data_IF_589106042196
#
_entry.id   IF_589106042196
#
_cell.length_a   1.000
_cell.length_b   1.000
_cell.length_c   1.000
_cell.angle_alpha   90.00
_cell.angle_beta   90.00
_cell.angle_gamma   90.00
#
_symmetry.space_group_name_H-M   'P 1'
#
loop_
_entity.id
_entity.type
_entity.pdbx_description
1 polymer ?
#
# COMPACT_ATOMS: atom_id res chain seq x y z
N UNK A 1 -36.95 44.08 -70.96
CA UNK A 1 -36.75 43.12 -70.23
C UNK A 1 -35.73 41.88 -69.82
N UNK A 2 -35.35 42.64 -68.18
CA UNK A 2 -33.99 42.12 -67.99
C UNK A 2 -33.84 40.77 -67.27
N UNK A 3 -33.17 39.72 -67.55
CA UNK A 3 -33.18 38.07 -66.79
C UNK A 3 -32.16 38.00 -65.99
N UNK A 4 -32.58 38.38 -64.58
CA UNK A 4 -31.56 37.95 -64.16
C UNK A 4 -31.39 36.41 -64.01
N UNK A 5 -30.15 35.70 -64.44
CA UNK A 5 -29.75 34.61 -63.88
C UNK A 5 -29.15 34.30 -62.53
N UNK A 6 -29.81 34.03 -61.37
CA UNK A 6 -29.16 33.85 -60.44
C UNK A 6 -28.31 32.09 -60.47
N UNK A 7 -26.77 32.40 -59.95
CA UNK A 7 -26.19 31.35 -60.32
C UNK A 7 -25.91 31.16 -58.81
N UNK A 8 -26.54 29.88 -58.20
CA UNK A 8 -26.71 29.13 -57.30
C UNK A 8 -25.18 28.16 -56.84
N UNK A 9 -24.33 29.10 -56.42
CA UNK A 9 -22.63 28.44 -55.49
C UNK A 9 -23.08 27.74 -54.93
N UNK A 10 -23.30 26.52 -55.19
CA UNK A 10 -23.10 24.93 -53.67
C UNK A 10 -21.37 24.90 -53.19
N UNK A 11 -21.23 25.78 -52.11
CA UNK A 11 -20.46 25.48 -51.22
C UNK A 11 -20.14 23.81 -51.06
N UNK A 12 -19.65 23.08 -51.00
CA UNK A 12 -19.46 21.77 -50.40
C UNK A 12 -18.43 22.16 -49.15
N UNK A 13 -18.81 21.76 -48.27
CA UNK A 13 -18.62 21.63 -46.80
C UNK A 13 -17.89 20.66 -46.71
N UNK A 14 -16.97 19.89 -47.12
CA UNK A 14 -16.21 18.77 -46.60
C UNK A 14 -15.70 18.99 -45.18
N UNK A 15 -16.33 18.46 -44.39
CA UNK A 15 -16.51 18.24 -42.81
C UNK A 15 -15.16 17.55 -42.62
N UNK A 16 -13.97 17.86 -42.61
CA UNK A 16 -12.48 16.86 -42.21
C UNK A 16 -13.44 16.46 -40.65
N UNK A 17 -14.18 15.57 -40.32
CA UNK A 17 -14.24 14.57 -39.11
C UNK A 17 -12.75 14.20 -38.83
N UNK A 18 -11.47 15.03 -38.86
CA UNK A 18 -10.39 14.48 -37.51
C UNK A 18 -11.20 14.50 -35.96
N UNK A 19 -11.91 13.27 -35.94
CA UNK A 19 -12.14 12.75 -34.63
C UNK A 19 -10.31 13.23 -33.89
N UNK A 20 -10.86 14.23 -33.02
CA UNK A 20 -9.18 14.28 -32.47
C UNK A 20 -9.57 13.84 -31.03
N UNK A 21 -9.13 12.40 -30.77
CA UNK A 21 -8.86 12.10 -29.72
C UNK A 21 -8.17 12.45 -28.85
N UNK A 22 -9.67 12.94 -27.82
CA UNK A 22 -8.76 13.80 -26.52
C UNK A 22 -8.27 13.27 -25.85
N UNK A 23 -7.03 12.55 -25.63
CA UNK A 23 -5.87 11.86 -24.76
C UNK A 23 -6.30 12.63 -23.14
N UNK A 24 -7.38 12.16 -22.66
CA UNK A 24 -7.12 12.61 -21.18
C UNK A 24 -5.88 12.12 -20.59
N UNK A 25 -5.33 13.03 -20.09
CA UNK A 25 -4.14 12.54 -19.25
C UNK A 25 -4.51 11.98 -18.50
N UNK A 26 -3.61 10.55 -17.94
CA UNK A 26 -3.73 9.70 -16.50
C UNK A 26 -3.56 11.14 -15.69
N UNK A 27 -4.80 10.95 -14.90
CA UNK A 27 -4.28 11.63 -13.15
C UNK A 27 -2.88 11.55 -12.43
N UNK A 28 -2.36 11.92 -11.99
CA UNK A 28 -0.59 11.87 -11.95
C UNK A 28 -0.45 11.75 -10.05
N UNK A 29 -1.66 11.62 -9.88
CA UNK A 29 -1.80 11.78 -7.99
C UNK A 29 -2.74 10.65 -7.88
N UNK A 30 -2.80 9.37 -7.57
CA UNK A 30 -3.59 8.35 -7.23
C UNK A 30 -3.84 8.25 -6.17
N UNK A 31 -5.35 8.28 -5.19
CA UNK A 31 -5.73 7.90 -4.24
C UNK A 31 -6.52 7.32 -4.16
N UNK A 32 -6.77 6.06 -4.63
CA UNK A 32 -7.80 5.48 -4.74
C UNK A 32 -8.53 5.46 -3.88
N UNK A 33 -9.48 6.65 -4.11
CA UNK A 33 -10.45 7.45 -3.34
C UNK A 33 -12.06 7.02 -4.45
N UNK A 34 -11.86 6.30 -5.61
CA UNK A 34 -12.85 5.77 -6.58
C UNK A 34 -13.10 4.54 -5.95
N UNK A 35 -11.61 3.85 -5.59
CA UNK A 35 -12.58 2.26 -5.20
C UNK A 35 -13.62 2.46 -3.66
N UNK A 36 -14.62 2.31 -3.98
CA UNK A 36 -15.94 2.44 -2.93
C UNK A 36 -15.81 1.21 -2.15
N UNK A 37 -16.25 1.23 -0.85
CA UNK A 37 -16.56 0.26 0.05
C UNK A 37 -17.59 0.53 0.55
N UNK A 38 -18.46 -0.44 0.57
CA UNK A 38 -20.26 -0.21 1.00
C UNK A 38 -20.36 0.24 2.61
N UNK A 39 -18.92 -0.01 3.26
CA UNK A 39 -18.96 0.05 5.46
C UNK A 39 -17.91 1.02 5.26
N UNK A 40 -17.75 1.57 6.32
CA UNK A 40 -16.87 2.12 7.05
C UNK A 40 -16.26 0.37 7.53
N UNK A 41 -14.74 0.88 7.95
CA UNK A 41 -14.10 0.01 8.76
C UNK A 41 -14.14 -1.26 8.11
N UNK A 42 -14.13 -1.47 7.11
CA UNK A 42 -14.24 -2.68 6.20
C UNK A 42 -12.79 -2.87 5.21
N UNK A 43 -12.70 -4.06 4.06
CA UNK A 43 -11.72 -4.15 3.07
C UNK A 43 -12.35 -5.01 2.26
N UNK A 44 -11.93 -4.97 1.10
CA UNK A 44 -12.13 -5.90 -0.02
C UNK A 44 -10.94 -6.34 -0.44
N UNK A 45 -11.35 -7.75 -0.81
CA UNK A 45 -9.92 -8.67 -1.33
C UNK A 45 -10.64 -9.06 -2.72
N UNK A 46 -10.57 -8.52 -4.08
CA UNK A 46 -11.43 -9.05 -5.23
C UNK A 46 -10.42 -10.12 -5.57
N UNK A 47 -11.07 -10.64 -6.66
CA UNK A 47 -11.07 -11.74 -7.47
C UNK A 47 -10.21 -11.22 -8.89
N UNK A 48 -8.83 -11.68 -8.71
CA UNK A 48 -8.14 -11.15 -9.69
C UNK A 48 -7.40 -10.09 -9.65
N UNK A 49 -7.39 -9.17 -8.57
CA UNK A 49 -7.01 -8.35 -8.79
C UNK A 49 -8.02 -7.11 -9.22
N UNK A 50 -7.39 -5.56 -9.06
CA UNK A 50 -8.24 -4.59 -9.52
C UNK A 50 -7.29 -3.39 -10.09
N UNK A 51 -8.05 -2.59 -10.63
CA UNK A 51 -7.24 -1.26 -11.43
C UNK A 51 -7.76 0.02 -10.34
N UNK A 52 -6.83 1.09 -10.36
CA UNK A 52 -7.14 2.36 -10.12
C UNK A 52 -6.56 3.56 -10.94
N UNK A 53 -6.90 4.22 -11.58
CA UNK A 53 -6.74 5.18 -11.91
C UNK A 53 -5.43 4.76 -12.89
N UNK A 54 -5.33 3.71 -14.06
CA UNK A 54 -3.98 3.79 -14.89
C UNK A 54 -3.04 2.69 -14.22
N UNK A 55 -3.30 2.03 -12.93
CA UNK A 55 -2.96 1.13 -12.30
C UNK A 55 -3.13 -0.06 -12.18
N UNK A 56 -2.54 -1.08 -12.55
CA UNK A 56 -3.45 -2.86 -12.08
C UNK A 56 -2.80 -3.63 -11.10
N UNK A 57 -3.53 -3.43 -9.85
CA UNK A 57 -2.42 -3.97 -8.74
C UNK A 57 -3.20 -6.02 -8.45
N UNK A 58 -1.74 -6.70 -8.36
CA UNK A 58 -1.85 -8.18 -8.38
C UNK A 58 -2.88 -8.60 -6.89
N UNK A 59 -3.78 -9.58 -7.00
CA UNK A 59 -4.56 -10.00 -5.85
C UNK A 59 -4.31 -11.29 -6.54
N UNK A 60 -4.21 -12.21 -4.96
CA UNK A 60 -3.91 -13.52 -4.79
C UNK A 60 -5.09 -13.66 -3.52
N UNK A 61 -6.04 -14.61 -4.25
CA UNK A 61 -7.31 -14.72 -2.81
C UNK A 61 -7.30 -16.06 -2.37
N UNK A 62 -7.25 -16.25 -1.23
CA UNK A 62 -7.48 -17.95 -0.62
C UNK A 62 -8.77 -18.04 -0.64
N UNK A 63 -8.77 -19.00 -0.37
CA UNK A 63 -10.29 -20.37 -0.62
C UNK A 63 -11.25 -19.96 0.42
N UNK A 64 -10.76 -19.36 1.29
CA UNK A 64 -11.47 -18.55 3.13
C UNK A 64 -12.15 -17.58 2.66
N UNK A 65 -11.68 -16.58 1.23
CA UNK A 65 -11.78 -15.33 0.83
C UNK A 65 -10.49 -14.01 1.39
N UNK A 66 -9.51 -14.64 2.31
CA UNK A 66 -8.59 -14.01 2.64
C UNK A 66 -7.48 -13.48 1.83
N UNK A 67 -6.35 -12.34 1.90
CA UNK A 67 -5.32 -12.04 0.99
C UNK A 67 -4.28 -12.99 1.34
N UNK A 68 -4.36 -14.07 0.24
CA UNK A 68 -3.12 -14.49 -0.05
C UNK A 68 -1.96 -14.06 -0.15
N UNK A 69 -1.61 -13.19 -1.22
CA UNK A 69 -0.69 -12.22 -1.48
C UNK A 69 -1.18 -11.31 -2.37
N UNK A 70 -0.39 -10.53 -2.68
CA UNK A 70 -0.64 -9.44 -3.23
C UNK A 70 -1.35 -8.11 -2.21
N UNK A 71 -2.45 -7.15 -3.35
CA UNK A 71 -3.02 -6.12 -2.86
C UNK A 71 -4.83 -6.38 -2.64
N UNK A 72 -4.92 -5.83 -1.59
CA UNK A 72 -7.02 -5.40 -1.61
C UNK A 72 -6.61 -3.85 -1.26
N UNK A 73 -7.90 -3.57 -1.44
CA UNK A 73 -8.08 -2.33 -0.55
C UNK A 73 -9.17 -2.12 0.82
N UNK A 74 -8.76 -0.79 1.84
CA UNK A 74 -9.37 -0.95 2.70
C UNK A 74 -9.61 0.31 3.23
N UNK A 75 -10.79 0.85 4.18
CA UNK A 75 -10.88 1.62 5.24
C UNK A 75 -10.48 1.68 6.23
N UNK A 76 -9.75 0.41 7.07
CA UNK A 76 -9.37 0.84 8.00
C UNK A 76 -8.61 1.25 8.94
N UNK A 77 -8.88 2.06 10.08
CA UNK A 77 -7.36 2.61 10.87
C UNK A 77 -7.45 2.56 12.21
N UNK A 78 -7.37 0.93 12.51
CA UNK A 78 -7.85 0.44 13.96
C UNK A 78 -6.53 0.72 14.43
N UNK A 79 -6.59 1.51 15.47
CA UNK A 79 -5.18 1.53 16.58
C UNK A 79 -5.49 1.27 17.84
N UNK A 80 -6.20 0.57 18.23
CA UNK A 80 -6.63 0.07 19.25
C UNK A 80 -7.65 -1.34 19.22
N UNK A 81 -6.76 -2.04 20.00
CA UNK A 81 -7.39 -3.71 19.89
C UNK A 81 -7.49 -4.28 20.74
N UNK A 82 -8.69 -4.42 21.00
CA UNK A 82 -9.78 -5.32 21.75
C UNK A 82 -9.63 -6.97 21.48
N UNK A 83 -8.84 -8.00 22.25
CA UNK A 83 -8.19 -9.25 21.40
C UNK A 83 -10.01 -9.73 21.82
N UNK A 84 -10.68 -11.12 20.85
CA UNK A 84 -11.71 -11.41 20.74
C UNK A 84 -10.95 -13.16 20.26
N UNK A 85 -9.97 -13.58 20.50
CA UNK A 85 -9.77 -14.66 19.88
C UNK A 85 -10.10 -15.39 18.94
N UNK A 86 -10.44 -14.52 17.44
CA UNK A 86 -11.09 -14.95 16.44
C UNK A 86 -10.15 -14.58 15.19
N UNK A 87 -11.21 -14.70 14.04
CA UNK A 87 -10.42 -14.45 13.06
C UNK A 87 -10.96 -13.14 12.22
N UNK A 88 -11.75 -12.56 12.74
CA UNK A 88 -12.85 -10.81 12.78
C UNK A 88 -11.90 -10.37 13.74
N UNK A 89 -11.19 -10.40 14.40
CA UNK A 89 -10.64 -9.70 15.48
C UNK A 89 -9.37 -9.81 14.20
N UNK A 90 -8.49 -10.39 13.94
CA UNK A 90 -7.82 -10.52 13.18
C UNK A 90 -7.35 -10.16 12.17
N UNK A 91 -8.52 -10.16 11.24
CA UNK A 91 -8.84 -8.88 10.13
C UNK A 91 -9.14 -7.57 10.55
N UNK A 92 -9.41 -7.29 11.64
CA UNK A 92 -8.88 -5.69 12.27
C UNK A 92 -7.52 -5.19 12.17
N UNK A 93 -6.82 -5.83 12.59
CA UNK A 93 -5.34 -5.19 12.80
C UNK A 93 -4.84 -5.71 11.34
N UNK A 94 -5.13 -6.68 10.80
CA UNK A 94 -4.41 -7.34 9.32
C UNK A 94 -4.49 -6.28 8.39
N UNK A 95 -5.68 -5.71 7.93
CA UNK A 95 -6.14 -4.84 6.63
C UNK A 95 -6.05 -3.26 7.35
N UNK A 96 -5.88 -2.98 8.54
CA UNK A 96 -5.50 -1.36 8.94
C UNK A 96 -4.36 -0.96 9.04
N UNK A 97 -4.25 -0.04 8.72
CA UNK A 97 -2.91 1.23 8.62
C UNK A 97 -2.74 1.41 9.81
N UNK A 98 -1.71 1.48 10.34
CA UNK A 98 -0.89 2.43 11.45
C UNK A 98 -0.74 3.66 11.30
N UNK A 99 -1.81 4.71 11.70
CA UNK A 99 -1.58 6.03 11.77
C UNK A 99 -1.86 7.12 13.26
N UNK A 100 -1.01 7.84 13.32
CA UNK A 100 -1.28 8.51 14.47
C UNK A 100 -2.44 9.65 13.99
N UNK A 101 -2.26 9.98 13.02
CA UNK A 101 -3.41 11.39 12.58
C UNK A 101 -4.36 10.11 11.55
N UNK A 102 -5.53 11.11 11.48
CA UNK A 102 -6.62 10.18 10.74
C UNK A 102 -6.65 9.98 9.24
N UNK A 103 -6.65 8.96 8.62
CA UNK A 103 -6.60 9.45 7.59
C UNK A 103 -7.09 10.15 6.53
N UNK A 104 -6.33 10.58 5.96
CA UNK A 104 -7.11 12.01 5.00
C UNK A 104 -7.88 11.26 3.57
N UNK A 105 -7.62 9.60 3.21
CA UNK A 105 -8.04 9.28 2.19
C UNK A 105 -8.92 8.23 2.74
N UNK A 106 -10.36 8.36 1.75
CA UNK A 106 -11.40 7.18 2.25
C UNK A 106 -10.92 5.82 1.96
N UNK A 107 -10.41 5.83 1.09
CA UNK A 107 -9.50 4.09 0.36
C UNK A 107 -7.87 4.49 0.29
N UNK A 108 -7.78 3.23 1.04
CA UNK A 108 -6.03 2.79 0.95
C UNK A 108 -5.90 1.58 0.28
N UNK A 109 -4.67 0.99 -0.12
CA UNK A 109 -4.38 -0.34 -0.55
C UNK A 109 -3.40 -0.72 0.69
N UNK A 110 -3.86 -2.58 0.83
CA UNK A 110 -2.85 -3.48 1.89
C UNK A 110 -2.58 -4.47 0.97
N UNK A 111 -1.18 -4.41 1.27
CA UNK A 111 -0.46 -5.75 1.00
C UNK A 111 0.33 -6.58 1.91
N UNK A 112 -0.12 -7.62 1.30
CA UNK A 112 0.87 -9.20 1.61
C UNK A 112 1.32 -9.42 0.79
N UNK A 113 2.85 -8.96 1.48
CA UNK A 113 4.07 -10.20 0.31
C UNK A 113 4.26 -11.21 0.54
N UNK A 114 4.64 -12.14 -0.91
CA UNK A 114 4.25 -13.36 -0.24
C UNK A 114 5.00 -13.65 -2.05
N UNK A 115 6.31 -13.88 -2.19
CA UNK A 115 7.01 -14.36 -2.89
C UNK A 115 7.14 -13.22 -4.15
N UNK A 116 6.70 -13.33 -5.67
CA UNK A 116 6.75 -12.23 -6.66
C UNK A 116 5.31 -12.11 -6.49
N UNK A 117 4.19 -11.96 -5.65
CA UNK A 117 2.65 -11.79 -6.03
C UNK A 117 2.10 -10.35 -5.65
N UNK A 118 3.31 -9.63 -5.00
CA UNK A 118 3.02 -8.22 -4.35
C UNK A 118 3.41 -7.43 -5.62
N UNK A 119 2.71 -7.11 -6.68
CA UNK A 119 3.56 -5.97 -7.57
C UNK A 119 2.03 -5.15 -8.58
N UNK A 120 2.37 -4.15 -8.72
CA UNK A 120 1.00 -3.60 -10.21
C UNK A 120 1.69 -3.12 -11.13
N UNK A 121 1.18 -3.37 -12.41
CA UNK A 121 1.52 -3.25 -13.59
C UNK A 121 0.96 -1.55 -13.96
N UNK A 122 1.59 -0.59 -14.77
CA UNK A 122 0.76 0.47 -15.20
C UNK A 122 0.44 0.16 -16.91
N UNK A 123 -0.34 1.03 -17.05
CA UNK A 123 -0.80 0.81 -18.12
C UNK A 123 0.05 2.09 -19.51
N UNK A 124 -0.11 2.97 -18.85
CA UNK A 124 1.55 3.29 -19.85
C UNK A 124 2.61 3.33 -18.66
N UNK A 125 4.07 2.94 -19.53
CA UNK A 125 4.93 3.22 -18.60
C UNK A 125 5.34 4.53 -18.24
N UNK A 126 5.62 4.89 -17.00
CA UNK A 126 5.84 5.98 -16.38
C UNK A 126 7.29 5.94 -15.49
N UNK A 127 7.80 7.16 -14.69
CA UNK A 127 8.54 7.71 -13.56
C UNK A 127 7.47 7.72 -12.20
N UNK A 128 7.67 7.02 -11.59
CA UNK A 128 7.06 7.36 -10.40
C UNK A 128 7.87 8.47 -9.42
N UNK A 129 7.38 9.63 -8.83
CA UNK A 129 7.98 10.25 -8.70
C UNK A 129 8.06 9.64 -6.73
N UNK A 130 7.12 9.75 -5.99
CA UNK A 130 6.83 8.47 -4.72
C UNK A 130 5.54 7.80 -4.84
N UNK A 131 5.42 7.13 -3.34
CA UNK A 131 4.31 6.54 -2.82
C UNK A 131 4.43 6.91 -1.18
N UNK A 132 3.20 7.09 -0.81
CA UNK A 132 3.05 7.15 0.70
C UNK A 132 3.00 5.55 1.41
N UNK A 133 3.56 5.05 2.25
CA UNK A 133 3.80 3.74 3.13
C UNK A 133 3.87 3.94 4.42
N UNK A 134 2.97 3.07 5.04
CA UNK A 134 3.42 2.71 6.43
C UNK A 134 2.70 1.22 6.70
N UNK A 135 2.86 1.14 8.30
CA UNK A 135 3.25 -0.17 8.50
C UNK A 135 0.95 -0.47 8.93
N UNK A 136 1.56 -2.04 8.27
CA UNK A 136 0.24 -2.60 9.24
C UNK A 136 -0.18 -2.73 10.89
N UNK A 137 -1.22 -2.36 11.23
CA UNK A 137 -1.66 -2.23 13.00
C UNK A 137 -0.93 -3.40 13.03
N UNK A 138 -1.50 -4.72 12.48
CA UNK A 138 -0.76 -6.42 12.55
C UNK A 138 1.06 -5.91 12.66
N UNK A 139 1.52 -5.50 11.59
CA UNK A 139 3.28 -5.24 11.52
C UNK A 139 4.08 -4.42 12.87
N UNK A 140 2.86 -3.27 12.99
CA UNK A 140 3.30 -1.86 14.26
C UNK A 140 3.54 -2.52 15.85
N UNK A 141 2.54 -3.72 15.65
CA UNK A 141 2.08 -3.87 17.46
C UNK A 141 3.10 -5.40 17.22
N UNK A 142 3.52 -5.95 16.49
CA UNK A 142 4.74 -7.06 16.56
C UNK A 142 5.73 -6.09 16.64
N UNK A 143 6.30 -5.42 15.94
CA UNK A 143 7.63 -4.93 16.15
C UNK A 143 7.81 -4.08 17.45
N UNK A 144 6.37 -3.27 17.70
CA UNK A 144 6.42 -2.40 18.91
C UNK A 144 6.64 -3.12 20.03
N UNK A 145 5.48 -4.38 20.38
CA UNK A 145 5.09 -4.57 21.90
C UNK A 145 5.48 -6.44 21.74
N UNK A 146 6.00 -7.17 20.60
CA UNK A 146 7.01 -8.24 20.01
C UNK A 146 5.31 -8.74 20.49
N UNK A 147 5.20 -10.35 21.02
CA UNK A 147 4.66 -11.54 20.92
C UNK A 147 3.23 -11.64 21.28
N UNK A 148 3.18 -10.65 22.93
CA UNK A 148 2.16 -10.47 24.00
C UNK A 148 2.25 -8.62 24.23
N UNK A 149 1.26 -8.13 24.72
CA UNK A 149 0.84 -7.20 25.17
C UNK A 149 -0.32 -6.94 26.15
N UNK A 150 -0.11 -5.89 27.22
CA UNK A 150 -1.01 -5.81 27.79
C UNK A 150 -1.84 -6.88 28.32
N UNK A 151 -2.82 -6.65 29.45
CA UNK A 151 -3.08 -7.70 30.96
C UNK A 151 -4.52 -7.66 30.69
N UNK A 152 -5.02 -8.63 31.15
CA UNK A 152 -7.13 -8.58 30.91
C UNK A 152 -7.22 -7.18 31.84
N UNK A 153 -6.95 -7.49 33.24
CA UNK A 153 -7.47 -6.40 33.84
C UNK A 153 -6.73 -5.04 34.06
N UNK A 154 -5.30 -4.53 33.46
CA UNK A 154 -4.99 -3.45 33.12
C UNK A 154 -4.59 -3.19 31.59
N UNK A 155 -5.06 -3.08 30.99
CA UNK A 155 -4.26 -2.42 29.39
C UNK A 155 -2.76 -1.67 29.92
N UNK A 156 -2.24 -2.11 29.47
CA UNK A 156 -0.89 -1.10 29.64
C UNK A 156 -0.96 0.45 28.71
N UNK A 157 -1.42 1.42 29.58
CA UNK A 157 -0.96 2.60 28.84
C UNK A 157 0.10 2.62 28.34
N UNK A 158 0.82 2.53 27.02
CA UNK A 158 1.64 3.47 26.84
C UNK A 158 1.78 4.83 26.48
N UNK A 159 2.00 6.03 27.72
CA UNK A 159 1.70 6.85 27.76
C UNK A 159 2.12 7.86 26.16
N UNK A 160 2.59 7.08 24.88
CA UNK A 160 3.13 7.57 24.05
C UNK A 160 1.60 7.16 23.13
N UNK A 161 1.31 6.29 23.38
CA UNK A 161 0.11 5.72 22.47
C UNK A 161 -1.00 6.07 23.50
N UNK A 162 -2.06 6.93 23.21
CA UNK A 162 -3.61 7.51 24.02
C UNK A 162 -4.21 6.48 23.50
N UNK A 163 -4.28 5.42 22.62
CA UNK A 163 -5.25 4.63 21.85
C UNK A 163 -4.73 3.27 22.40
N UNK A 164 -3.45 2.79 23.29
CA UNK A 164 -2.96 1.47 23.22
C UNK A 164 -3.93 0.30 23.54
N UNK A 165 -3.64 -0.50 22.69
CA UNK A 165 -4.43 -1.65 22.57
C UNK A 165 -5.19 -2.12 24.83
N UNK A 166 -6.53 -2.09 24.05
CA UNK A 166 -7.03 -2.63 25.86
C UNK A 166 -7.22 -4.37 25.41
N UNK A 167 -6.81 -4.81 26.48
CA UNK A 167 -6.88 -6.12 26.61
C UNK A 167 -5.21 -7.11 26.23
N UNK A 168 -5.24 -8.16 26.27
CA UNK A 168 -4.01 -9.52 25.87
C UNK A 168 -4.06 -8.99 24.07
N UNK A 169 -2.70 -8.97 24.14
CA UNK A 169 -2.54 -9.15 22.33
C UNK A 169 -1.41 -9.63 21.90
N UNK A 170 -2.19 -10.46 20.86
CA UNK A 170 -0.69 -11.56 20.65
C UNK A 170 -0.65 -11.19 19.01
N UNK A 171 0.84 -11.78 18.81
CA UNK A 171 0.72 -11.80 17.09
C UNK A 171 0.73 -12.68 16.61
N UNK A 172 -0.17 -13.70 16.72
CA UNK A 172 -0.80 -14.84 15.83
C UNK A 172 0.34 -15.43 14.95
N UNK A 173 1.53 -15.33 15.35
CA UNK A 173 2.64 -16.19 14.26
C UNK A 173 3.14 -17.07 15.11
N UNK A 174 3.18 -18.34 14.42
CA UNK A 174 3.68 -19.38 14.80
C UNK A 174 5.38 -19.40 15.63
N UNK A 175 5.57 -19.68 16.62
CA UNK A 175 6.57 -19.31 17.51
C UNK A 175 6.62 -17.88 17.99
N UNK A 176 5.63 -17.00 17.77
CA UNK A 176 5.54 -15.58 17.86
C UNK A 176 6.59 -14.69 17.55
N UNK A 177 6.83 -13.44 17.71
CA UNK A 177 7.46 -12.33 17.42
C UNK A 177 7.97 -11.91 18.55
N UNK A 178 9.74 -10.76 18.28
CA UNK A 178 10.37 -10.25 18.77
C UNK A 178 9.87 -8.83 18.88
N UNK A 179 9.84 -8.57 20.07
CA UNK A 179 9.89 -6.70 20.01
C UNK A 179 11.28 -6.32 19.50
N UNK A 180 10.94 -5.43 18.44
CA UNK A 180 12.70 -4.91 18.05
C UNK A 180 13.31 -3.98 18.91
N UNK A 181 14.34 -4.11 19.04
CA UNK A 181 15.55 -3.72 19.56
C UNK A 181 16.63 -3.25 18.59
N UNK A 182 17.67 -2.60 19.53
CA UNK A 182 18.97 -2.27 18.46
C UNK A 182 19.60 -2.95 18.00
N UNK A 183 19.38 -2.71 16.35
CA UNK A 183 19.87 -3.45 15.74
C UNK A 183 18.89 -4.72 14.14
N UNK A 184 17.91 -4.41 14.69
CA UNK A 184 16.30 -4.53 14.21
C UNK A 184 15.82 -3.59 12.98
N UNK A 185 15.41 -4.58 12.24
CA UNK A 185 15.02 -3.44 10.98
C UNK A 185 13.82 -4.93 10.13
N UNK A 186 13.00 -3.70 9.60
CA UNK A 186 11.93 -3.79 8.59
C UNK A 186 12.01 -3.63 7.34
N UNK A 187 12.42 -4.06 6.49
CA UNK A 187 12.76 -3.00 5.01
C UNK A 187 11.70 -3.61 4.14
N UNK A 188 11.15 -2.41 3.13
CA UNK A 188 10.25 -2.47 2.53
C UNK A 188 11.26 -2.43 1.02
N UNK A 189 11.44 -3.10 -0.11
CA UNK A 189 12.26 -2.94 -1.27
C UNK A 189 11.04 -2.80 -2.35
N UNK A 190 11.37 -1.79 -3.33
CA UNK A 190 10.17 -1.90 -4.18
C UNK A 190 11.48 -1.85 -5.59
N UNK A 191 11.39 -2.89 -6.75
CA UNK A 191 12.04 -3.36 -7.93
C UNK A 191 11.18 -2.73 -8.85
N UNK A 192 11.88 -1.99 -10.14
CA UNK A 192 11.13 -1.52 -11.24
C UNK A 192 11.45 -2.25 -12.38
N UNK A 193 10.72 -2.50 -13.44
CA UNK A 193 10.67 -2.87 -14.66
C UNK A 193 10.03 -2.07 -15.36
N UNK A 194 10.37 -2.50 -16.65
CA UNK A 194 10.42 -2.05 -18.34
C UNK A 194 10.20 -2.87 -19.03
N UNK A 195 9.10 -3.54 -19.51
CA UNK A 195 9.01 -4.43 -20.74
C UNK A 195 9.75 -5.52 -20.18
N UNK A 196 9.87 -6.01 -18.87
CA UNK A 196 10.54 -7.61 -18.05
C UNK A 196 11.87 -7.42 -18.01
N UNK A 197 12.86 -5.78 -18.05
CA UNK A 197 13.96 -5.66 -17.85
C UNK A 197 13.98 -4.94 -16.37
N UNK A 198 14.57 -5.17 -15.53
CA UNK A 198 14.75 -4.90 -14.11
C UNK A 198 15.36 -3.23 -14.63
N UNK A 199 14.79 -2.30 -13.40
CA UNK A 199 15.14 -0.76 -14.20
C UNK A 199 16.12 -0.33 -12.36
N UNK A 200 15.96 -0.96 -11.65
CA UNK A 200 16.37 -0.37 -10.39
C UNK A 200 15.91 -0.63 -9.35
N UNK A 201 16.15 -0.61 -7.91
CA UNK A 201 15.25 -0.52 -6.94
C UNK A 201 16.00 0.39 -5.96
N UNK A 202 14.43 0.77 -4.77
CA UNK A 202 14.62 1.31 -3.94
C UNK A 202 14.18 0.53 -2.48
N UNK A 203 14.91 0.98 -1.51
CA UNK A 203 14.65 -0.02 -0.07
C UNK A 203 14.22 0.99 0.95
N UNK A 204 13.44 0.85 1.23
CA UNK A 204 12.71 2.12 2.31
C UNK A 204 12.84 1.68 3.88
N UNK A 205 12.81 2.08 4.89
CA UNK A 205 13.02 1.20 6.70
C UNK A 205 11.81 1.45 6.96
N UNK A 206 11.02 0.81 7.02
CA UNK A 206 9.62 0.80 8.09
C UNK A 206 9.52 0.81 9.16
N UNK A 207 10.89 -0.36 9.61
CA UNK A 207 11.23 0.24 11.14
C UNK A 207 12.41 0.18 10.79
N UNK A 208 13.85 0.84 11.81
CA UNK A 208 14.91 1.21 12.12
C UNK A 208 15.43 0.90 13.49
N UNK A 209 15.92 0.51 14.07
CA UNK A 209 16.51 0.45 15.58
C UNK A 209 18.03 0.31 15.55
N UNK A 210 18.56 1.89 15.09
CA UNK A 210 20.15 2.14 14.74
C UNK A 210 20.91 1.19 13.68
N UNK A 211 19.88 0.68 12.68
CA UNK A 211 20.53 -0.11 11.53
C UNK A 211 21.03 1.09 10.33
N UNK A 212 20.45 1.96 10.18
CA UNK A 212 20.57 3.31 8.85
C UNK A 212 22.01 3.88 9.46
N UNK A 213 22.96 2.90 7.77
CA UNK A 213 24.65 3.74 7.95
C UNK A 213 24.69 5.03 8.20
N UNK A 214 23.77 6.21 7.02
CA UNK A 214 24.24 7.23 7.26
C UNK A 214 23.98 8.28 8.48
N UNK A 215 22.64 7.36 9.72
CA UNK A 215 21.68 7.74 10.30
C UNK A 215 21.54 6.75 11.83
N UNK A 216 22.98 6.61 12.53
CA UNK A 216 23.23 5.20 13.06
C UNK A 216 22.57 5.58 14.05
N UNK A 217 21.92 6.85 14.83
CA UNK A 217 21.03 6.64 15.91
C UNK A 217 19.69 6.89 15.64
N UNK A 218 19.27 6.21 14.36
CA UNK A 218 17.78 6.57 14.10
C UNK A 218 17.08 4.94 14.68
N UNK A 219 16.24 5.67 15.69
CA UNK A 219 15.14 4.46 16.56
C UNK A 219 13.77 4.84 16.40
N UNK A 220 13.74 3.67 15.26
CA UNK A 220 11.47 4.43 14.65
C UNK A 220 11.38 3.08 14.13
N UNK A 221 9.93 2.78 14.53
CA UNK A 221 9.13 2.22 14.17
C UNK A 221 7.76 3.21 13.06
N UNK A 222 7.70 2.98 11.62
CA UNK A 222 6.97 4.10 11.10
C UNK A 222 5.70 4.09 11.34
N UNK A 223 5.34 4.97 11.91
CA UNK A 223 3.89 4.93 12.43
C UNK A 223 2.91 6.16 11.76
N UNK A 224 3.00 6.81 10.83
CA UNK A 224 2.57 7.48 9.67
C UNK A 224 2.89 7.45 8.80
N UNK A 225 1.59 7.73 7.80
CA UNK A 225 2.24 7.56 6.13
C UNK A 225 3.30 8.93 5.70
N UNK A 226 3.95 7.84 4.73
CA UNK A 226 5.67 8.26 5.24
C UNK A 226 5.90 8.42 3.74
N UNK A 227 6.36 9.18 3.24
CA UNK A 227 6.56 9.33 1.73
C UNK A 227 8.45 8.29 1.46
N UNK A 228 7.70 7.43 0.19
CA UNK A 228 9.09 6.51 0.07
C UNK A 228 9.20 6.96 -1.67
N UNK A 229 10.38 7.42 -1.68
CA UNK A 229 10.99 8.18 -3.04
C UNK A 229 11.12 7.23 -3.87
N UNK A 230 10.77 7.26 -5.41
CA UNK A 230 10.97 5.81 -6.62
C UNK A 230 11.29 6.49 -7.43
N UNK A 231 12.03 7.72 -7.46
CA UNK A 231 12.24 8.52 -8.90
C UNK A 231 13.48 7.69 -9.61
N UNK A 232 14.60 6.83 -8.76
CA UNK A 232 15.32 6.51 -8.66
C UNK A 232 14.97 4.81 -9.51
N UNK A 233 13.89 4.45 -9.94
CA UNK A 233 13.44 3.71 -9.99
C UNK A 233 13.21 3.66 -12.19
N UNK A 234 13.39 4.82 -12.80
CA UNK A 234 13.27 5.26 -13.58
C UNK A 234 11.71 5.05 -14.07
N UNK A 235 12.06 5.17 -15.78
CA UNK A 235 10.22 4.55 -16.37
C UNK A 235 10.68 2.90 -15.95
N UNK A 236 8.51 2.91 -15.14
CA UNK A 236 8.51 1.98 -14.76
C UNK A 236 7.06 1.04 -15.50
N UNK A 237 6.90 -0.37 -15.96
CA UNK A 237 5.78 -0.57 -16.46
C UNK A 237 5.34 -1.64 -15.77
N UNK A 238 6.24 -1.86 -14.75
CA UNK A 238 5.60 -3.01 -13.64
C UNK A 238 6.70 -2.58 -11.99
N UNK A 239 5.94 -2.94 -10.57
CA UNK A 239 6.71 -2.81 -9.86
C UNK A 239 6.42 -3.74 -8.59
N UNK A 240 7.18 -4.41 -8.17
CA UNK A 240 7.13 -5.33 -7.43
C UNK A 240 7.68 -5.11 -5.97
N UNK A 241 7.17 -5.49 -4.71
CA UNK A 241 7.34 -5.20 -3.39
C UNK A 241 8.04 -6.75 -3.16
N UNK A 242 9.21 -6.28 -1.84
CA UNK A 242 9.61 -7.35 -1.01
C UNK A 242 9.46 -7.09 0.42
N UNK A 243 9.68 -7.67 1.21
CA UNK A 243 9.82 -7.24 3.08
C UNK A 243 10.51 -8.37 3.46
N UNK A 244 11.75 -7.72 3.96
CA UNK A 244 12.61 -8.51 4.66
C UNK A 244 12.66 -8.26 6.25
N UNK A 245 13.11 -8.69 7.20
CA UNK A 245 13.42 -8.36 8.59
C UNK A 245 14.12 -8.80 9.00
N UNK A 246 15.12 -8.69 10.17
CA UNK A 246 16.15 -9.17 11.56
C UNK A 246 14.98 -10.08 11.95
N UNK A 247 13.82 -10.29 12.30
CA UNK A 247 13.09 -11.65 13.36
C UNK A 247 12.89 -12.57 12.18
N UNK A 248 13.27 -13.40 12.43
CA UNK A 248 13.49 -14.63 11.61
C UNK A 248 13.62 -15.63 12.44
N UNK A 249 12.56 -17.07 12.18
CA UNK A 249 12.63 -17.90 12.25
C UNK A 249 13.89 -19.35 12.30
N UNK A 250 14.31 -20.27 12.91
CA UNK A 250 15.74 -21.32 12.42
C UNK A 250 15.64 -21.37 11.20
N UNK A 251 14.52 -21.31 10.12
CA UNK A 251 14.52 -22.17 8.96
C UNK A 251 14.39 -20.65 8.13
N UNK A 252 15.06 -19.49 8.23
CA UNK A 252 15.45 -18.39 7.84
C UNK A 252 13.76 -17.72 7.69
N UNK A 253 12.61 -17.95 7.50
CA UNK A 253 11.83 -17.32 7.47
C UNK A 253 11.28 -16.13 8.31
N UNK A 254 11.25 -15.22 7.69
CA UNK A 254 10.59 -14.00 8.81
C UNK A 254 9.24 -14.62 9.36
N UNK A 255 9.35 -13.91 10.71
CA UNK A 255 8.61 -14.04 11.32
C UNK A 255 7.70 -12.79 11.92
N UNK A 256 8.13 -11.08 11.65
CA UNK A 256 7.47 -10.24 11.80
C UNK A 256 6.48 -10.16 10.52
N UNK A 257 5.52 -9.58 10.70
CA UNK A 257 4.01 -9.94 9.13
C UNK A 257 4.39 -9.31 8.14
N UNK A 258 4.14 -9.89 7.12
CA UNK A 258 4.60 -9.61 5.97
C UNK A 258 3.49 -8.58 5.22
N UNK A 259 3.47 -7.81 5.57
CA UNK A 259 2.32 -6.69 5.39
C UNK A 259 2.72 -5.45 5.64
N UNK A 260 2.13 -4.26 4.74
CA UNK A 260 2.49 -3.27 4.37
C UNK A 260 1.18 -2.24 3.77
N UNK A 261 0.70 -1.05 3.95
CA UNK A 261 -0.13 -0.02 3.43
C UNK A 261 0.66 0.63 2.88
N UNK A 262 0.11 1.25 1.70
CA UNK A 262 -0.04 2.14 0.88
C UNK A 262 -0.87 2.77 0.00
N UNK A 263 -0.92 4.32 0.14
CA UNK A 263 -1.65 5.54 -0.43
C UNK A 263 -0.68 6.62 -1.41
N UNK A 264 -1.56 7.09 -2.20
CA UNK A 264 -1.02 8.26 -2.85
C UNK A 264 0.32 8.16 -3.03
N UNK A 265 -0.12 7.46 -4.38
CA UNK A 265 0.96 7.15 -5.89
C UNK A 265 1.48 8.54 -6.59
N UNK A 266 1.80 9.19 -6.57
CA UNK A 266 2.59 10.21 -7.54
C UNK A 266 3.44 9.70 -8.35
N UNK A 267 2.74 10.11 -9.67
CA UNK A 267 3.07 9.91 -10.89
C UNK A 267 4.19 11.66 -11.32
N UNK A 268 5.19 11.25 -11.85
CA UNK A 268 6.57 12.37 -12.54
C UNK A 268 5.81 12.53 -13.75
N UNK A 269 5.54 13.97 -14.39
CA UNK A 269 5.12 13.95 -15.82
C UNK A 269 6.40 14.49 -16.56
#
# INVERSE_FOLDING_TARGET
KIIFSAIALFALFTACSDDLEVKIPYPTNITFNELKLDKNFTHNVPDGGFSSQGLNFNTVKAADGQLEAGFCYSNRSQRSFVWNNDVVSMDTIRYSVWTTRPNTTETYVVCHVKGDDAFFTLDEPSVIDYMLVSNSTWGYLAMTYGDTYGTKEEPQANPNIPSAPKGIWHSYVPGGVKKFDSGDYFKLTAKGFNNGQATGSVTFDLACMNTNTEHPNWKYVVSDWTRMDLVTLGTVDKVVFYLESTDINADGNMRTPAWFCLDGIQLKK
#
